data_IF_583711778753
#
_entry.id   IF_583711778753
#
_cell.length_a   1.000
_cell.length_b   1.000
_cell.length_c   1.000
_cell.angle_alpha   90.00
_cell.angle_beta   90.00
_cell.angle_gamma   90.00
#
_symmetry.space_group_name_H-M   'P 1'
#
loop_
_entity.id
_entity.type
_entity.pdbx_description
1 polymer ?
#
# COMPACT_ATOMS: atom_id res chain seq x y z
N UNK A 1 13.07 44.23 5.04
CA UNK A 1 11.69 42.76 4.57
C UNK A 1 11.84 41.61 3.52
N UNK A 2 12.86 40.56 3.93
CA UNK A 2 13.61 39.36 3.38
C UNK A 2 12.54 38.22 3.28
N UNK A 3 12.41 38.49 2.24
CA UNK A 3 11.60 37.39 1.41
C UNK A 3 12.32 35.91 1.20
N UNK A 4 11.75 35.08 2.58
CA UNK A 4 12.12 33.88 2.57
C UNK A 4 11.46 33.19 1.29
N UNK A 5 12.50 33.32 0.68
CA UNK A 5 12.52 32.09 -0.72
C UNK A 5 11.74 30.69 -0.51
N UNK A 6 11.13 30.36 -0.75
CA UNK A 6 10.29 29.12 -0.58
C UNK A 6 11.18 28.10 -2.01
N UNK A 7 12.34 27.84 -1.29
CA UNK A 7 12.73 26.72 -2.60
C UNK A 7 11.58 25.41 -2.53
N UNK A 8 10.96 25.69 -4.08
CA UNK A 8 10.76 23.73 -3.89
C UNK A 8 11.41 22.87 -3.42
N UNK A 9 11.12 22.28 -2.42
CA UNK A 9 11.86 20.79 -2.35
C UNK A 9 11.92 20.02 -3.49
N UNK A 10 12.68 19.55 -4.36
CA UNK A 10 13.13 18.81 -5.48
C UNK A 10 12.04 17.54 -5.65
N UNK A 11 11.26 18.07 -6.00
CA UNK A 11 9.48 17.06 -6.41
C UNK A 11 10.80 15.98 -7.31
N UNK A 12 10.23 14.50 -6.91
CA UNK A 12 11.15 13.22 -7.21
C UNK A 12 11.22 13.50 -8.87
N UNK A 13 12.36 12.88 -9.11
CA UNK A 13 12.65 13.17 -10.51
C UNK A 13 12.25 12.36 -11.65
N UNK A 14 11.05 11.63 -11.50
CA UNK A 14 10.44 10.50 -12.29
C UNK A 14 9.08 10.75 -12.13
N UNK A 15 8.31 10.45 -13.34
CA UNK A 15 6.84 10.35 -12.76
C UNK A 15 6.35 9.25 -12.08
N UNK A 16 5.56 9.28 -11.07
CA UNK A 16 5.07 8.68 -10.08
C UNK A 16 4.05 8.13 -10.75
N UNK A 17 4.43 6.34 -11.14
CA UNK A 17 2.59 5.88 -11.49
C UNK A 17 2.12 5.40 -10.58
N UNK A 18 0.89 5.47 -10.61
CA UNK A 18 0.03 5.08 -9.62
C UNK A 18 -0.91 3.72 -10.70
N UNK A 19 -0.94 2.29 -9.90
CA UNK A 19 -1.43 1.83 -10.45
C UNK A 19 -2.79 1.05 -9.77
N UNK A 20 -3.93 0.81 -9.69
CA UNK A 20 -5.04 0.32 -9.16
C UNK A 20 -5.01 -0.60 -9.64
N UNK A 21 -6.13 -2.10 -9.16
CA UNK A 21 -6.11 -3.21 -9.97
C UNK A 21 -7.54 -3.86 -8.81
N UNK A 22 -8.57 -4.03 -8.93
CA UNK A 22 -9.67 -4.94 -8.80
C UNK A 22 -10.14 -4.03 -6.84
N UNK A 23 -10.37 -3.06 -6.95
CA UNK A 23 -10.72 -1.92 -5.88
C UNK A 23 -11.67 -1.62 -6.46
N UNK A 24 -12.94 -1.59 -5.27
CA UNK A 24 -14.25 -1.56 -6.14
C UNK A 24 -15.15 -1.78 -7.41
N UNK A 25 -14.90 -0.35 -7.99
CA UNK A 25 -15.48 -0.24 -9.24
C UNK A 25 -13.83 -0.08 -10.16
N UNK A 26 -12.89 -0.25 -9.53
CA UNK A 26 -11.94 -0.13 -10.54
C UNK A 26 -11.40 -1.35 -11.32
N UNK A 27 -11.58 -1.96 -11.93
CA UNK A 27 -10.86 -3.45 -12.41
C UNK A 27 -9.59 -2.89 -12.40
N UNK A 28 -9.04 -2.44 -12.83
CA UNK A 28 -7.53 -1.78 -13.67
C UNK A 28 -7.41 -0.29 -14.32
N UNK A 29 -6.60 0.34 -13.22
CA UNK A 29 -6.17 1.80 -13.81
C UNK A 29 -4.53 2.12 -13.58
N UNK A 30 -4.15 2.54 -14.78
CA UNK A 30 -2.68 3.01 -14.61
C UNK A 30 -2.72 4.63 -14.92
N UNK A 31 -2.75 5.11 -14.33
CA UNK A 31 -1.96 6.92 -14.08
C UNK A 31 -0.55 7.18 -14.09
N UNK A 32 0.14 7.57 -14.81
CA UNK A 32 1.29 8.46 -14.76
C UNK A 32 0.59 9.50 -14.03
N UNK A 33 1.53 10.00 -12.55
CA UNK A 33 0.89 11.42 -11.73
C UNK A 33 2.26 12.12 -12.27
N UNK A 34 1.83 13.05 -12.44
CA UNK A 34 2.49 14.95 -12.50
C UNK A 34 2.62 15.39 -11.26
N UNK A 35 2.93 16.60 -10.77
CA UNK A 35 3.26 17.21 -9.17
C UNK A 35 1.91 17.69 -9.01
N UNK A 36 0.78 18.00 -10.43
CA UNK A 36 -0.43 18.03 -9.82
C UNK A 36 -1.42 17.18 -11.13
N UNK A 37 -1.96 16.61 -10.32
CA UNK A 37 -3.14 15.90 -11.12
C UNK A 37 -4.79 16.25 -10.65
N UNK A 38 -5.43 16.85 -11.69
CA UNK A 38 -6.81 16.90 -11.98
C UNK A 38 -7.50 15.57 -12.35
N UNK A 39 -8.19 15.33 -11.57
CA UNK A 39 -9.13 13.97 -11.78
C UNK A 39 -10.94 14.24 -11.94
N UNK A 40 -11.49 14.50 -13.56
CA UNK A 40 -12.58 14.90 -13.47
C UNK A 40 -13.57 13.91 -14.38
N UNK A 41 -14.79 13.30 -14.61
CA UNK A 41 -15.51 12.60 -15.41
C UNK A 41 -17.01 12.43 -14.31
N UNK A 42 -17.83 11.71 -15.81
CA UNK A 42 -19.33 11.51 -16.02
C UNK A 42 -19.18 10.85 -13.97
N UNK A 43 -20.89 11.38 -13.63
CA UNK A 43 -21.10 9.94 -12.83
C UNK A 43 -20.70 8.92 -13.05
N UNK A 44 -20.52 7.89 -11.36
CA UNK A 44 -20.24 6.23 -11.80
C UNK A 44 -18.71 6.19 -12.44
N UNK A 45 -17.66 7.10 -13.00
CA UNK A 45 -16.83 6.98 -13.59
C UNK A 45 -15.93 6.38 -12.60
N UNK A 46 -15.68 6.13 -11.40
CA UNK A 46 -14.65 5.78 -10.27
C UNK A 46 -14.24 6.66 -9.78
N UNK A 47 -14.12 8.16 -9.80
CA UNK A 47 -13.17 9.11 -9.38
C UNK A 47 -13.57 9.00 -7.83
N UNK A 48 -14.74 9.09 -7.01
CA UNK A 48 -15.02 8.70 -5.57
C UNK A 48 -14.06 7.53 -5.57
N UNK A 49 -14.00 6.20 -5.78
CA UNK A 49 -13.00 5.28 -5.65
C UNK A 49 -11.75 5.23 -5.86
N UNK A 50 -11.09 6.03 -6.81
CA UNK A 50 -9.73 6.52 -7.36
C UNK A 50 -9.66 7.21 -5.68
N UNK A 51 -10.34 8.23 -5.24
CA UNK A 51 -10.19 9.08 -3.87
C UNK A 51 -9.93 8.18 -2.67
N UNK A 52 -10.96 7.44 -2.87
CA UNK A 52 -10.51 5.98 -1.40
C UNK A 52 -9.50 5.25 -1.84
N UNK A 53 -9.14 4.94 -2.87
CA UNK A 53 -7.57 4.02 -2.76
C UNK A 53 -6.70 5.01 -2.44
N UNK A 54 -6.41 6.35 -3.02
CA UNK A 54 -5.64 7.11 -2.73
C UNK A 54 -5.47 7.41 -0.95
N UNK A 55 -7.09 7.51 -0.43
CA UNK A 55 -6.93 7.97 1.16
C UNK A 55 -6.42 6.95 1.74
N UNK A 56 -6.66 5.78 1.08
CA UNK A 56 -6.49 4.26 2.20
C UNK A 56 -5.04 4.38 2.10
N UNK A 57 -4.08 4.26 1.11
CA UNK A 57 -2.90 4.35 1.20
C UNK A 57 -2.19 5.18 2.02
N UNK A 58 -2.53 6.76 1.55
CA UNK A 58 -2.14 7.93 2.40
C UNK A 58 -2.14 7.47 4.39
N UNK A 59 -3.20 6.90 4.32
CA UNK A 59 -3.76 6.65 5.87
C UNK A 59 -2.75 5.65 6.30
N UNK A 60 -2.84 4.82 5.37
CA UNK A 60 -1.93 3.33 5.35
C UNK A 60 -0.59 3.95 6.07
N UNK A 61 -0.06 4.59 5.11
CA UNK A 61 1.12 5.22 5.57
C UNK A 61 1.64 6.18 6.72
N UNK A 62 0.49 7.24 7.05
CA UNK A 62 0.37 8.02 8.25
C UNK A 62 0.49 7.28 9.37
N UNK A 63 -0.17 5.75 9.39
CA UNK A 63 -0.49 5.22 10.27
C UNK A 63 0.94 4.23 10.74
N UNK A 64 1.71 3.95 9.51
CA UNK A 64 2.77 2.96 10.29
C UNK A 64 3.99 3.70 10.29
N UNK A 65 3.93 5.13 10.15
CA UNK A 65 4.95 6.18 10.82
C UNK A 65 4.76 6.09 12.26
N UNK A 66 3.43 5.82 13.04
CA UNK A 66 3.48 5.95 14.32
C UNK A 66 2.74 4.70 15.08
N UNK A 67 2.76 3.41 14.24
CA UNK A 67 2.38 2.90 15.02
C UNK A 67 2.42 0.99 13.75
N UNK A 68 2.52 0.07 14.14
CA UNK A 68 2.60 -1.25 13.34
C UNK A 68 1.03 -1.42 12.62
N UNK A 69 1.61 -1.45 11.12
CA UNK A 69 0.10 -1.91 10.73
C UNK A 69 -0.02 -3.29 9.77
N UNK A 70 -0.72 -3.73 10.04
CA UNK A 70 -0.97 -5.21 9.14
C UNK A 70 -1.93 -5.01 8.06
N UNK A 71 -1.66 -5.10 6.35
CA UNK A 71 -2.22 -4.71 5.78
C UNK A 71 -2.91 -6.41 4.85
N UNK A 72 -4.14 -6.50 4.80
CA UNK A 72 -4.42 -7.79 4.29
C UNK A 72 -5.14 -7.50 3.19
N UNK A 73 -4.44 -7.74 2.14
CA UNK A 73 -5.40 -8.03 1.10
C UNK A 73 -5.21 -8.87 -0.50
N UNK A 74 -6.30 -9.26 -0.67
CA UNK A 74 -6.22 -10.23 -2.67
C UNK A 74 -6.19 -9.62 -3.96
N UNK A 75 -5.19 -8.67 -3.47
CA UNK A 75 -5.04 -7.58 -4.55
C UNK A 75 -3.55 -7.49 -4.82
N UNK A 76 -3.19 -8.43 -6.07
CA UNK A 76 -1.50 -8.64 -6.16
C UNK A 76 -0.82 -7.69 -6.72
N UNK A 77 -1.30 -6.84 -6.99
CA UNK A 77 -0.54 -5.39 -7.41
C UNK A 77 -0.45 -4.45 -6.48
N UNK A 78 -1.08 -4.54 -5.18
CA UNK A 78 -0.73 -3.65 -4.19
C UNK A 78 -0.31 -4.09 -3.23
N UNK A 79 -0.22 -5.71 -3.23
CA UNK A 79 0.96 -6.53 -1.96
C UNK A 79 2.46 -6.06 -2.65
N UNK A 80 2.70 -5.98 -4.38
CA UNK A 80 3.91 -5.85 -5.13
C UNK A 80 4.08 -4.52 -5.21
N UNK A 81 3.03 -4.06 -4.85
CA UNK A 81 3.69 -2.14 -4.55
C UNK A 81 4.21 -2.19 -2.87
N UNK A 82 3.57 -2.57 -1.58
CA UNK A 82 3.83 -2.21 -0.33
C UNK A 82 5.10 -3.48 -0.79
N UNK A 83 5.37 -4.61 -0.66
CA UNK A 83 6.50 -5.46 -0.95
C UNK A 83 7.79 -4.47 -0.65
N UNK A 84 7.44 -3.93 -2.06
CA UNK A 84 8.68 -3.14 -2.59
C UNK A 84 9.23 -1.96 -1.61
N UNK A 85 8.25 -1.61 -0.62
CA UNK A 85 8.96 -0.74 0.94
C UNK A 85 10.09 -1.69 1.52
N UNK A 86 11.26 -0.55 2.09
CA UNK A 86 12.27 -1.27 2.66
C UNK A 86 11.71 -1.56 4.21
N UNK A 87 10.28 -0.88 4.87
CA UNK A 87 9.87 -1.29 5.92
C UNK A 87 8.44 -2.64 5.95
N UNK A 88 8.39 -3.05 4.61
CA UNK A 88 7.56 -4.14 4.54
C UNK A 88 7.93 -5.17 5.13
N UNK A 89 7.44 -5.98 5.93
CA UNK A 89 7.32 -7.45 6.09
C UNK A 89 6.06 -8.34 5.94
N UNK A 90 6.43 -9.21 4.67
CA UNK A 90 5.33 -9.77 4.02
C UNK A 90 5.35 -10.81 5.34
N UNK A 91 3.84 -11.28 5.56
CA UNK A 91 3.63 -12.57 6.16
C UNK A 91 2.82 -13.24 5.25
N UNK A 92 3.00 -14.72 4.93
CA UNK A 92 2.61 -15.36 3.59
C UNK A 92 1.99 -16.62 4.27
N UNK A 93 0.44 -16.89 4.51
CA UNK A 93 -0.48 -17.76 5.11
C UNK A 93 -0.66 -18.52 4.00
N UNK A 94 -0.08 -20.20 4.17
CA UNK A 94 -0.41 -20.99 3.52
C UNK A 94 -1.53 -22.09 4.04
N UNK A 95 -2.37 -22.89 3.93
CA UNK A 95 -2.99 -24.12 4.19
C UNK A 95 -2.30 -25.43 4.41
N UNK A 96 -1.92 -25.88 4.97
CA UNK A 96 -0.83 -27.17 5.46
C UNK A 96 -1.56 -28.53 6.40
N UNK A 97 -1.61 -29.00 5.40
CA UNK A 97 -2.06 -30.23 6.13
C UNK A 97 -3.55 -30.06 6.71
N UNK A 98 -4.73 -29.11 6.76
CA UNK A 98 -5.89 -28.34 6.99
C UNK A 98 -5.74 -27.13 7.79
N UNK A 99 -4.48 -27.36 8.09
CA UNK A 99 -4.06 -25.73 9.51
C UNK A 99 -3.61 -24.94 8.27
N UNK A 100 -3.68 -23.66 8.97
CA UNK A 100 -3.44 -22.42 8.81
C UNK A 100 -1.69 -22.19 9.15
N UNK A 101 -0.60 -22.14 8.36
CA UNK A 101 0.41 -22.00 8.91
C UNK A 101 1.47 -20.58 8.02
N UNK A 102 2.99 -20.24 8.58
CA UNK A 102 2.87 -19.36 7.60
C UNK A 102 4.00 -20.04 6.66
N UNK A 103 3.91 -19.34 5.04
CA UNK A 103 4.67 -20.17 4.25
C UNK A 103 5.50 -19.71 4.57
N UNK A 104 6.38 -18.85 4.54
CA UNK A 104 7.36 -17.75 4.31
C UNK A 104 8.19 -17.33 6.03
N UNK A 105 7.60 -18.84 7.43
CA UNK A 105 7.74 -18.46 8.44
C UNK A 105 9.74 -18.40 8.99
N UNK A 106 10.29 -18.93 7.88
CA UNK A 106 11.62 -19.31 7.95
C UNK A 106 12.62 -17.82 7.64
N UNK A 107 11.95 -17.19 6.85
CA UNK A 107 12.15 -15.93 6.83
C UNK A 107 11.85 -14.58 7.82
N UNK A 108 11.10 -14.91 8.73
CA UNK A 108 10.52 -14.11 9.59
C UNK A 108 11.59 -14.10 11.27
N UNK A 109 11.41 -13.30 11.84
CA UNK A 109 11.63 -13.54 13.83
C UNK A 109 10.93 -13.78 14.32
N UNK A 110 11.05 -15.00 14.40
CA UNK A 110 9.24 -15.67 14.75
C UNK A 110 10.19 -15.61 16.35
N UNK A 111 9.10 -14.94 17.55
CA UNK A 111 9.69 -15.32 18.70
C UNK A 111 9.41 -16.91 19.08
N UNK A 112 10.47 -17.55 20.18
CA UNK A 112 10.62 -18.95 20.25
C UNK A 112 9.32 -19.40 21.33
N UNK A 113 7.90 -19.01 21.13
CA UNK A 113 6.66 -19.22 21.46
C UNK A 113 6.37 -20.58 21.34
N UNK A 114 6.21 -21.37 22.50
CA UNK A 114 5.65 -22.52 22.69
C UNK A 114 3.96 -21.81 22.94
N UNK A 115 3.53 -23.10 22.45
CA UNK A 115 1.72 -23.52 22.87
C UNK A 115 2.01 -24.41 24.07
N UNK A 116 1.18 -23.71 24.95
CA UNK A 116 0.89 -24.87 26.12
C UNK A 116 0.38 -26.39 25.15
N UNK A 117 0.65 -27.15 25.72
CA UNK A 117 0.17 -28.74 25.93
C UNK A 117 -1.30 -28.75 25.70
N UNK A 118 -2.32 -28.72 24.87
CA UNK A 118 -3.58 -28.93 24.96
C UNK A 118 -4.14 -29.78 25.62
#
# INVERSE_FOLDING_TARGET
MDSRSIRPSSAPAFPVTLAIANYRSLRELIVPLGPLNVVTGPNGSGKSNLYRALRLLALTAQAAEASQVLVVSHAPRLVAALERDAASQPVVLERRLGATSLANADSLDLPPWKWPAR
#
